data_IF_457537657980
#
_entry.id   IF_457537657980
#
_cell.length_a   1.000
_cell.length_b   1.000
_cell.length_c   1.000
_cell.angle_alpha   90.00
_cell.angle_beta   90.00
_cell.angle_gamma   90.00
#
_symmetry.space_group_name_H-M   'P 1'
#
loop_
_entity.id
_entity.type
_entity.pdbx_description
1 polymer ?
#
# COMPACT_ATOMS: atom_id res chain seq x y z
N UNK A 1 4.83 -35.78 11.76
CA UNK A 1 5.78 -34.44 11.23
C UNK A 1 4.97 -33.86 10.17
N UNK A 2 3.89 -34.03 9.95
CA UNK A 2 3.21 -33.87 8.39
C UNK A 2 2.56 -32.20 9.02
N UNK A 3 1.56 -32.34 10.38
CA UNK A 3 0.45 -31.03 10.60
C UNK A 3 0.91 -29.58 11.04
N UNK A 4 2.34 -29.74 11.34
CA UNK A 4 3.21 -28.33 11.62
C UNK A 4 3.76 -27.09 10.92
N UNK A 5 3.85 -27.91 9.42
CA UNK A 5 4.19 -27.41 8.17
C UNK A 5 3.16 -26.48 7.74
N UNK A 6 2.04 -26.92 7.74
CA UNK A 6 0.80 -26.10 7.14
C UNK A 6 0.30 -25.11 7.69
N UNK A 7 0.43 -24.37 8.60
CA UNK A 7 -0.15 -23.26 9.58
C UNK A 7 0.69 -22.07 8.80
N UNK A 8 0.21 -20.85 9.50
CA UNK A 8 0.47 -19.53 8.59
C UNK A 8 2.27 -19.25 8.87
N UNK A 9 2.77 -19.55 10.04
CA UNK A 9 4.11 -19.78 10.42
C UNK A 9 4.47 -20.33 9.54
N UNK A 10 4.66 -21.34 8.95
CA UNK A 10 5.10 -22.27 8.39
C UNK A 10 5.06 -21.76 6.61
N UNK A 11 3.96 -21.45 6.16
CA UNK A 11 4.08 -20.66 5.24
C UNK A 11 4.83 -19.61 5.23
N UNK A 12 4.86 -18.26 5.78
CA UNK A 12 5.53 -17.38 5.69
C UNK A 12 7.08 -17.57 5.94
N UNK A 13 7.32 -18.83 6.58
CA UNK A 13 9.22 -19.59 6.76
C UNK A 13 9.57 -19.69 5.34
N UNK A 14 8.34 -20.68 4.87
CA UNK A 14 9.12 -21.19 3.59
C UNK A 14 9.19 -20.27 2.31
N UNK A 15 8.33 -18.93 2.26
CA UNK A 15 8.34 -18.17 1.70
C UNK A 15 9.32 -17.46 1.79
N UNK A 16 9.80 -16.82 3.12
CA UNK A 16 10.99 -16.31 3.52
C UNK A 16 12.39 -16.99 2.85
N UNK A 17 12.19 -18.59 3.11
CA UNK A 17 13.93 -18.91 2.54
C UNK A 17 13.35 -19.28 0.96
N UNK A 18 12.68 -19.53 0.50
CA UNK A 18 12.96 -19.54 -0.83
C UNK A 18 13.14 -17.88 -1.84
N UNK A 19 12.51 -16.47 -0.76
CA UNK A 19 12.84 -15.13 -1.58
C UNK A 19 14.19 -15.17 -1.16
N UNK A 20 15.07 -15.32 0.19
CA UNK A 20 16.10 -14.97 0.53
C UNK A 20 17.19 -16.11 -0.58
N UNK A 21 16.54 -17.29 -1.57
CA UNK A 21 17.99 -17.45 -2.37
C UNK A 21 17.36 -17.22 -3.81
N UNK A 22 16.40 -16.70 -3.81
CA UNK A 22 15.77 -15.81 -5.68
C UNK A 22 16.73 -14.74 -5.78
N UNK A 23 17.40 -14.54 -7.49
CA UNK A 23 17.41 -13.40 -7.69
C UNK A 23 16.49 -13.18 -8.09
N UNK A 24 15.89 -12.05 -7.62
CA UNK A 24 14.72 -11.28 -7.88
C UNK A 24 15.43 -10.09 -8.78
N UNK A 25 14.08 -9.33 -9.73
CA UNK A 25 14.44 -8.86 -11.05
C UNK A 25 14.54 -7.51 -10.17
N UNK A 26 15.37 -6.69 -10.74
CA UNK A 26 15.39 -4.89 -10.34
C UNK A 26 15.31 -4.36 -11.64
N UNK A 27 15.90 -2.79 -11.29
CA UNK A 27 16.51 -2.15 -12.02
C UNK A 27 16.85 -1.77 -13.59
N UNK A 28 17.62 -3.13 -13.44
CA UNK A 28 18.27 -3.25 -14.21
C UNK A 28 17.61 -3.97 -15.44
N UNK A 29 16.65 -4.73 -14.80
CA UNK A 29 15.54 -5.53 -15.91
C UNK A 29 15.57 -5.23 -17.36
N UNK A 30 15.65 -5.53 -18.58
CA UNK A 30 14.99 -4.86 -19.73
C UNK A 30 13.22 -4.57 -19.72
N UNK A 31 13.35 -3.94 -20.61
CA UNK A 31 11.71 -3.23 -20.63
C UNK A 31 10.78 -4.31 -21.47
N UNK A 32 11.38 -5.30 -22.00
CA UNK A 32 11.35 -6.25 -23.42
C UNK A 32 10.87 -7.93 -22.46
N UNK A 33 11.46 -7.95 -21.31
CA UNK A 33 11.43 -9.28 -20.03
C UNK A 33 10.21 -8.22 -19.34
N UNK A 34 9.76 -6.93 -18.72
CA UNK A 34 8.95 -6.92 -18.40
C UNK A 34 7.51 -7.33 -18.95
N UNK A 35 7.68 -7.06 -20.30
CA UNK A 35 6.24 -6.48 -21.58
C UNK A 35 6.43 -8.04 -21.33
N UNK A 36 7.07 -9.25 -21.29
CA UNK A 36 6.87 -11.02 -21.61
C UNK A 36 6.55 -11.74 -20.24
N UNK A 37 6.17 -10.45 -19.52
CA UNK A 37 5.52 -11.19 -17.50
C UNK A 37 6.33 -11.62 -16.84
N UNK A 38 7.42 -11.24 -17.21
CA UNK A 38 8.79 -11.18 -16.03
C UNK A 38 8.23 -11.69 -14.95
N UNK A 39 6.92 -10.65 -14.25
CA UNK A 39 6.29 -11.07 -12.74
C UNK A 39 5.87 -12.20 -12.88
N UNK A 40 5.12 -12.54 -14.02
CA UNK A 40 4.35 -14.00 -13.42
C UNK A 40 5.74 -15.12 -13.38
N UNK A 41 6.81 -14.76 -14.05
CA UNK A 41 7.74 -16.32 -13.52
C UNK A 41 8.39 -16.09 -12.29
N UNK A 42 7.99 -14.89 -11.68
CA UNK A 42 8.87 -14.66 -10.19
C UNK A 42 7.35 -15.00 -9.00
N UNK A 43 5.92 -14.92 -9.44
CA UNK A 43 5.44 -15.95 -9.08
C UNK A 43 5.29 -17.01 -9.12
N UNK A 44 5.67 -17.65 -10.36
CA UNK A 44 5.76 -19.25 -10.17
C UNK A 44 6.67 -20.07 -9.65
N UNK A 45 7.84 -19.17 -9.41
CA UNK A 45 8.85 -19.56 -8.59
C UNK A 45 8.69 -19.77 -6.91
N UNK A 46 8.05 -18.88 -6.49
CA UNK A 46 7.08 -18.94 -5.40
C UNK A 46 5.78 -19.29 -4.95
N UNK A 47 5.14 -20.04 -6.10
CA UNK A 47 3.55 -20.57 -6.15
C UNK A 47 3.41 -21.47 -4.68
N UNK A 48 4.49 -22.50 -4.73
CA UNK A 48 4.16 -23.89 -3.99
C UNK A 48 3.97 -23.28 -2.73
N UNK A 49 4.46 -22.05 -2.43
CA UNK A 49 4.96 -21.42 -1.09
C UNK A 49 3.23 -20.84 -0.46
N UNK A 50 2.21 -21.09 -1.18
CA UNK A 50 0.85 -20.38 -1.73
C UNK A 50 0.65 -19.03 -1.13
N UNK A 51 1.19 -18.00 -1.91
CA UNK A 51 1.66 -16.58 -1.73
C UNK A 51 0.62 -15.80 -0.96
N UNK A 52 -0.41 -16.16 -1.88
CA UNK A 52 -2.15 -15.74 -1.93
C UNK A 52 -3.03 -16.43 -1.24
N UNK A 53 -2.16 -17.32 -0.38
CA UNK A 53 -3.21 -18.23 0.46
C UNK A 53 -3.94 -17.28 1.70
N UNK A 54 -3.54 -16.55 2.44
CA UNK A 54 -3.85 -15.03 3.23
C UNK A 54 -4.99 -14.40 2.54
N UNK A 55 -5.18 -14.08 0.98
CA UNK A 55 -6.23 -13.38 1.23
C UNK A 55 -7.48 -14.26 0.40
N UNK A 56 -7.63 -15.74 0.46
CA UNK A 56 -8.30 -16.17 -0.01
C UNK A 56 -9.78 -16.47 1.26
N UNK A 57 -11.04 -16.40 1.10
CA UNK A 57 -11.62 -16.61 1.96
C UNK A 57 -11.56 -17.25 3.26
N UNK A 58 -12.10 -16.37 4.50
CA UNK A 58 -11.95 -17.30 5.79
C UNK A 58 -12.01 -18.77 5.76
N UNK A 59 -13.36 -18.73 5.02
CA UNK A 59 -14.23 -20.29 4.66
C UNK A 59 -12.84 -21.40 3.97
N UNK A 60 -11.88 -20.93 3.51
CA UNK A 60 -11.07 -21.15 2.24
C UNK A 60 -9.30 -21.21 3.53
N UNK A 61 -9.91 -20.65 4.71
CA UNK A 61 -8.61 -21.06 5.50
C UNK A 61 -7.77 -19.37 5.24
N UNK A 62 -7.94 -18.66 4.42
CA UNK A 62 -7.55 -16.64 4.20
C UNK A 62 -7.30 -16.11 5.69
N UNK A 63 -6.56 -15.17 6.03
CA UNK A 63 -6.38 -14.70 7.60
C UNK A 63 -6.06 -13.37 7.32
N UNK A 64 -5.88 -12.59 8.28
CA UNK A 64 -5.63 -11.46 8.50
C UNK A 64 -4.07 -11.05 8.64
N UNK A 65 -4.03 -12.14 9.51
CA UNK A 65 -2.14 -12.16 9.77
C UNK A 65 -1.38 -12.90 9.11
N UNK A 66 -1.93 -13.45 8.16
CA UNK A 66 -1.46 -14.08 6.82
C UNK A 66 -1.19 -13.42 5.70
N UNK A 67 -2.09 -12.32 5.95
CA UNK A 67 -2.28 -11.00 4.61
C UNK A 67 -0.95 -10.17 5.20
N UNK A 68 -0.78 -9.71 6.38
CA UNK A 68 0.19 -8.89 7.16
C UNK A 68 1.48 -9.09 6.76
N UNK A 69 1.39 -10.04 7.46
CA UNK A 69 2.85 -11.62 7.61
C UNK A 69 4.01 -11.37 6.09
N UNK A 70 2.87 -11.89 5.20
CA UNK A 70 2.73 -12.13 3.81
C UNK A 70 3.46 -10.60 3.02
N UNK A 71 3.05 -9.57 3.34
CA UNK A 71 2.90 -8.67 2.59
C UNK A 71 4.44 -7.84 3.67
N UNK A 72 4.49 -7.72 4.62
CA UNK A 72 5.78 -7.11 5.49
C UNK A 72 7.11 -8.74 4.76
N UNK A 73 7.05 -10.01 4.68
CA UNK A 73 8.25 -10.05 4.06
C UNK A 73 8.56 -10.06 3.12
N UNK A 74 7.54 -10.52 2.13
CA UNK A 74 7.95 -10.08 0.59
C UNK A 74 8.12 -8.72 0.17
N UNK A 75 7.92 -7.48 0.95
CA UNK A 75 8.36 -5.94 1.60
C UNK A 75 9.56 -6.01 1.24
N UNK A 76 9.79 -6.79 2.75
CA UNK A 76 11.80 -6.97 3.23
C UNK A 76 12.62 -7.76 1.75
N UNK A 77 12.06 -8.54 0.96
CA UNK A 77 13.06 -8.92 0.01
C UNK A 77 12.64 -8.29 -0.98
N UNK A 78 11.32 -7.87 -1.34
CA UNK A 78 11.28 -7.29 -2.80
C UNK A 78 10.06 -6.19 -2.43
N UNK A 79 10.10 -5.05 -3.09
CA UNK A 79 9.07 -4.13 -2.44
C UNK A 79 8.03 -4.39 -4.12
N UNK A 80 8.43 -4.11 -5.16
CA UNK A 80 7.79 -4.58 -6.82
C UNK A 80 6.60 -5.82 -6.61
N UNK A 81 7.22 -7.05 -6.01
CA UNK A 81 6.55 -8.15 -5.81
C UNK A 81 5.93 -7.80 -4.55
N UNK A 82 6.51 -7.29 -3.62
CA UNK A 82 5.06 -7.04 -3.21
C UNK A 82 3.82 -6.33 -3.39
N UNK A 83 3.63 -5.63 -3.98
CA UNK A 83 2.69 -4.47 -4.89
C UNK A 83 2.21 -5.43 -5.65
N UNK A 84 2.62 -6.59 -6.03
CA UNK A 84 2.10 -7.16 -7.32
C UNK A 84 0.94 -8.12 -6.23
N UNK A 85 1.58 -8.57 -4.91
CA UNK A 85 0.63 -9.22 -3.85
C UNK A 85 -0.54 -8.30 -3.09
N UNK A 86 -0.18 -7.58 -3.31
CA UNK A 86 -1.45 -6.29 -2.79
C UNK A 86 -2.61 -6.18 -3.71
N UNK A 87 -1.95 -6.08 -4.96
CA UNK A 87 -3.14 -5.73 -6.34
C UNK A 87 -3.71 -7.45 -6.42
N UNK A 88 -2.90 -8.51 -6.05
CA UNK A 88 -3.43 -9.76 -6.51
C UNK A 88 -4.42 -10.07 -5.50
N UNK A 89 -4.15 -9.94 -3.94
CA UNK A 89 -5.05 -10.11 -3.17
C UNK A 89 -5.82 -9.10 -2.57
N UNK A 90 -5.30 -7.51 -1.80
CA UNK A 90 -6.26 -7.19 -1.57
C UNK A 90 -7.31 -5.94 -3.20
N UNK A 91 -6.53 -5.99 -4.15
CA UNK A 91 -7.34 -4.97 -5.11
C UNK A 91 -8.25 -5.85 -5.90
N UNK A 92 -7.79 -7.69 -6.03
CA UNK A 92 -8.73 -8.34 -6.45
C UNK A 92 -9.20 -9.45 -5.82
N UNK A 93 -8.94 -10.62 -4.93
CA UNK A 93 -9.09 -11.24 -4.20
C UNK A 93 -10.17 -11.20 -3.14
N UNK A 94 -9.88 -10.36 -1.90
CA UNK A 94 -10.57 -9.72 -1.09
C UNK A 94 -11.89 -9.13 -1.49
N UNK A 95 -12.18 -8.36 -2.51
CA UNK A 95 -13.37 -7.79 -2.77
C UNK A 95 -13.88 -8.95 -3.67
N UNK A 96 -13.21 -9.70 -4.51
CA UNK A 96 -14.21 -10.56 -5.56
C UNK A 96 -14.88 -11.90 -4.18
N UNK A 97 -13.94 -12.29 -3.56
CA UNK A 97 -14.33 -13.30 -2.37
C UNK A 97 -15.47 -12.71 -1.22
N UNK A 98 -15.76 -11.27 -0.94
CA UNK A 98 -16.89 -10.58 -0.32
C UNK A 98 -18.09 -9.88 -0.66
N UNK A 99 -17.69 -9.44 -2.35
CA UNK A 99 -19.10 -9.14 -3.20
C UNK A 99 -19.38 -9.39 -4.27
N UNK A 100 -18.98 -10.58 -4.60
CA UNK A 100 -19.04 -11.35 -5.81
C UNK A 100 -20.03 -12.37 -5.97
N UNK A 101 -21.24 -12.91 -6.91
CA UNK A 101 -21.73 -13.77 -7.13
C UNK A 101 -21.14 -15.29 -6.71
N UNK A 102 -21.52 -16.03 -6.32
CA UNK A 102 -21.18 -17.18 -5.91
C UNK A 102 -20.49 -17.92 -7.16
N UNK A 103 -21.45 -17.82 -8.39
CA UNK A 103 -20.69 -18.57 -9.63
C UNK A 103 -19.03 -17.93 -10.03
N UNK A 104 -19.49 -16.90 -9.83
CA UNK A 104 -18.13 -15.92 -10.09
C UNK A 104 -16.93 -15.93 -9.37
N UNK A 105 -17.36 -15.73 -7.88
CA UNK A 105 -16.60 -16.17 -6.85
C UNK A 105 -15.66 -17.25 -6.73
N UNK A 106 -16.67 -18.44 -6.77
CA UNK A 106 -16.29 -19.96 -6.85
C UNK A 106 -15.76 -19.91 -7.91
N UNK A 107 -15.39 -19.82 -9.50
CA UNK A 107 -15.05 -19.86 -10.34
C UNK A 107 -13.49 -19.18 -9.97
N UNK A 108 -13.31 -18.07 -9.76
CA UNK A 108 -12.25 -17.66 -9.44
C UNK A 108 -11.16 -17.61 -8.19
N UNK A 109 -11.99 -18.46 -7.29
CA UNK A 109 -11.59 -19.24 -5.75
C UNK A 109 -10.54 -20.50 -6.30
N UNK A 110 -11.43 -20.93 -7.16
CA UNK A 110 -10.99 -22.43 -7.70
C UNK A 110 -9.80 -22.26 -8.22
N UNK A 111 -9.41 -20.99 -8.73
CA UNK A 111 -8.90 -21.27 -10.34
C UNK A 111 -7.02 -20.33 -9.26
N UNK A 112 -7.44 -19.77 -8.26
CA UNK A 112 -6.15 -18.97 -7.37
C UNK A 112 -6.14 -20.32 -6.66
N UNK A 113 -6.51 -21.50 -6.28
CA UNK A 113 -6.47 -22.85 -5.16
C UNK A 113 -5.46 -23.71 -5.97
N UNK A 114 -5.58 -23.58 -7.49
CA UNK A 114 -4.87 -24.94 -8.36
C UNK A 114 -3.61 -24.57 -8.23
N UNK A 115 -2.59 -25.48 -8.99
CA UNK A 115 -1.22 -25.29 -9.29
C UNK A 115 -0.93 -24.64 -10.16
N UNK A 116 -1.42 -24.03 -11.10
CA UNK A 116 -1.12 -22.97 -12.14
C UNK A 116 -1.35 -21.61 -11.53
N UNK A 117 -0.08 -20.51 -11.84
CA UNK A 117 0.23 -19.50 -11.33
C UNK A 117 -1.22 -18.66 -12.21
N UNK A 118 -2.14 -17.97 -11.23
CA UNK A 118 -3.20 -17.13 -11.92
C UNK A 118 -2.65 -15.87 -11.00
N UNK A 119 -2.98 -14.97 -12.11
CA UNK A 119 -2.85 -13.32 -11.48
C UNK A 119 -4.51 -12.47 -11.43
N UNK A 120 -4.87 -11.71 -10.70
CA UNK A 120 -5.61 -10.64 -11.46
C UNK A 120 -5.31 -9.46 -10.69
N UNK A 121 -6.09 -8.30 -11.26
CA UNK A 121 -6.14 -7.19 -11.46
C UNK A 121 -7.12 -6.24 -11.38
N UNK A 122 -7.37 -5.05 -11.10
CA UNK A 122 -7.98 -3.89 -10.79
C UNK A 122 -7.65 -3.01 -11.84
N UNK A 123 -8.37 -2.60 -12.64
CA UNK A 123 -8.57 -1.82 -13.81
C UNK A 123 -9.63 -0.53 -13.34
N UNK A 124 -9.17 0.56 -12.77
CA UNK A 124 -10.07 1.65 -11.85
C UNK A 124 -9.37 3.28 -13.08
N UNK A 125 -8.47 3.16 -12.89
CA UNK A 125 -8.07 4.95 -13.55
C UNK A 125 -7.84 4.68 -14.72
N UNK A 126 -8.30 6.28 -15.80
CA UNK A 126 -8.52 6.59 -17.00
C UNK A 126 -7.61 7.32 -17.05
N UNK A 127 -7.21 8.19 -18.38
CA UNK A 127 -6.26 9.06 -18.83
C UNK A 127 -6.49 10.34 -18.30
N UNK A 128 -7.91 10.70 -18.35
CA UNK A 128 -8.37 11.91 -17.40
C UNK A 128 -9.22 11.88 -16.42
N UNK A 129 -8.79 10.72 -15.21
CA UNK A 129 -9.38 10.79 -13.69
C UNK A 129 -8.43 9.46 -13.34
N UNK A 130 -8.03 10.12 -11.93
CA UNK A 130 -7.20 9.29 -11.28
C UNK A 130 -7.94 9.62 -9.74
N UNK A 131 -8.10 10.74 -9.07
CA UNK A 131 -8.49 10.69 -7.25
C UNK A 131 -9.64 11.24 -7.77
N UNK A 132 -10.74 11.94 -8.76
CA UNK A 132 -11.80 11.94 -8.79
C UNK A 132 -12.32 10.45 -9.94
N UNK A 133 -12.77 9.84 -9.39
CA UNK A 133 -12.97 8.42 -9.60
C UNK A 133 -14.76 8.88 -10.30
N UNK A 134 -15.37 9.71 -9.84
CA UNK A 134 -16.39 9.94 -10.51
C UNK A 134 -16.26 10.67 -12.02
N UNK A 135 -15.25 10.67 -12.70
CA UNK A 135 -15.25 11.43 -13.71
C UNK A 135 -14.53 10.30 -14.71
N UNK A 136 -14.96 9.17 -14.21
CA UNK A 136 -14.51 8.00 -14.88
C UNK A 136 -15.61 7.73 -16.29
N UNK A 137 -15.36 7.68 -17.34
CA UNK A 137 -16.30 7.30 -18.44
C UNK A 137 -15.91 6.23 -19.35
N UNK A 138 -15.64 5.06 -18.71
CA UNK A 138 -15.76 3.65 -18.70
C UNK A 138 -17.26 3.57 -18.37
N UNK A 139 -18.11 3.20 -19.48
CA UNK A 139 -19.53 2.61 -19.24
C UNK A 139 -19.49 1.71 -19.10
N UNK A 140 -20.91 0.98 -18.51
CA UNK A 140 -21.51 -0.24 -18.67
C UNK A 140 -22.77 -0.26 -18.94
N UNK A 141 -23.42 -0.77 -20.53
CA UNK A 141 -24.48 -0.52 -20.62
C UNK A 141 -25.39 -2.41 -20.38
N UNK A 142 -26.61 -1.66 -19.45
CA UNK A 142 -26.58 -4.07 -19.33
C UNK A 142 -27.83 -3.80 -20.44
N UNK A 143 -28.04 -5.31 -20.34
CA UNK A 143 -28.82 -5.95 -21.71
C UNK A 143 -30.03 -7.19 -20.33
N UNK A 144 -30.21 -7.54 -21.33
CA UNK A 144 -31.53 -8.38 -20.59
C UNK A 144 -30.60 -9.52 -19.97
N UNK A 145 -29.56 -10.19 -20.23
CA UNK A 145 -28.36 -11.25 -20.19
C UNK A 145 -27.22 -11.14 -19.94
N UNK A 146 -26.60 -9.79 -20.52
CA UNK A 146 -25.46 -9.38 -20.78
C UNK A 146 -24.94 -7.87 -20.27
N UNK A 147 -23.79 -7.43 -19.90
CA UNK A 147 -23.43 -5.89 -19.90
C UNK A 147 -22.13 -5.67 -20.79
N UNK A 148 -22.59 -4.94 -21.97
CA UNK A 148 -21.13 -4.77 -22.73
C UNK A 148 -20.74 -3.56 -21.72
N UNK A 149 -19.08 -3.44 -21.39
CA UNK A 149 -18.35 -2.66 -21.21
C UNK A 149 -17.47 -1.98 -22.10
N UNK A 150 -17.21 -0.87 -21.86
CA UNK A 150 -16.38 -0.08 -23.32
C UNK A 150 -15.94 1.30 -22.74
N UNK A 151 -14.55 1.58 -22.63
CA UNK A 151 -13.95 2.63 -22.66
C UNK A 151 -11.96 2.41 -22.51
N UNK A 152 -11.60 3.08 -21.93
CA UNK A 152 -9.94 2.59 -21.84
C UNK A 152 -9.58 3.20 -20.53
N UNK A 153 -8.62 2.27 -19.93
CA UNK A 153 -8.13 2.26 -18.68
C UNK A 153 -6.52 2.26 -19.22
N UNK A 154 -5.94 2.89 -17.62
CA UNK A 154 -4.53 3.09 -17.98
C UNK A 154 -3.77 2.74 -16.15
N UNK A 155 -2.63 3.13 -16.18
CA UNK A 155 -1.77 2.66 -14.99
C UNK A 155 -2.38 1.28 -14.13
N UNK A 156 -3.03 0.66 -14.93
CA UNK A 156 -3.16 -0.66 -13.99
C UNK A 156 -2.15 -2.16 -13.99
N UNK A 157 -1.53 -2.15 -12.62
CA UNK A 157 -0.47 -3.08 -12.91
C UNK A 157 -0.54 -4.12 -13.11
N UNK A 158 -0.02 -5.21 -13.86
CA UNK A 158 -0.09 -6.09 -14.10
C UNK A 158 -0.91 -6.01 -15.53
N UNK A 159 -0.84 -4.88 -15.98
CA UNK A 159 -0.94 -4.75 -17.78
C UNK A 159 -0.77 -5.99 -18.65
N UNK A 160 -1.43 -6.44 -19.68
CA UNK A 160 -1.53 -7.27 -20.22
C UNK A 160 -1.18 -9.38 -19.91
N UNK A 161 -0.89 -9.17 -18.49
CA UNK A 161 -0.47 -10.04 -17.59
C UNK A 161 -1.75 -10.58 -16.50
N UNK A 162 -2.48 -9.93 -16.02
CA UNK A 162 -3.25 -10.85 -15.53
C UNK A 162 -4.55 -11.71 -16.19
N UNK A 163 -4.74 -12.54 -15.71
CA UNK A 163 -5.96 -13.94 -16.04
C UNK A 163 -7.25 -13.00 -16.11
N UNK A 164 -7.45 -12.33 -14.55
CA UNK A 164 -8.70 -12.05 -14.37
C UNK A 164 -8.32 -10.30 -14.16
N UNK A 165 -9.67 -9.53 -14.56
CA UNK A 165 -9.57 -8.07 -14.24
C UNK A 165 -11.04 -7.84 -13.57
N UNK A 166 -10.80 -7.13 -12.40
CA UNK A 166 -12.08 -6.11 -11.96
C UNK A 166 -11.92 -4.88 -12.55
N UNK A 167 -12.78 -4.22 -13.62
CA UNK A 167 -12.78 -3.59 -14.43
C UNK A 167 -14.02 -2.47 -13.78
N UNK A 168 -13.42 -1.15 -13.33
CA UNK A 168 -14.48 -0.45 -12.62
C UNK A 168 -14.81 0.55 -14.14
N UNK A 169 -16.43 0.43 -13.97
CA UNK A 169 -17.28 1.19 -15.30
C UNK A 169 -18.15 2.08 -14.53
N UNK A 170 -18.82 3.01 -15.58
CA UNK A 170 -20.30 3.57 -15.01
C UNK A 170 -21.62 2.85 -15.88
N UNK A 171 -22.37 2.78 -14.84
CA UNK A 171 -23.81 2.36 -15.39
C UNK A 171 -24.45 3.47 -15.88
N UNK A 172 -24.91 4.23 -16.88
CA UNK A 172 -25.77 5.16 -17.37
C UNK A 172 -27.16 4.89 -16.75
N UNK A 173 -27.56 3.84 -16.89
CA UNK A 173 -29.19 3.72 -17.00
C UNK A 173 -29.45 2.99 -15.22
N UNK A 174 -28.47 3.53 -14.44
CA UNK A 174 -28.49 3.03 -12.79
C UNK A 174 -28.85 4.29 -12.38
N UNK A 175 -29.89 4.18 -11.10
CA UNK A 175 -29.88 5.04 -10.15
C UNK A 175 -28.64 5.41 -9.21
N UNK A 176 -28.67 6.73 -8.82
CA UNK A 176 -27.09 7.21 -8.24
C UNK A 176 -26.15 6.35 -7.36
N UNK A 177 -27.23 5.40 -6.69
CA UNK A 177 -26.39 4.16 -5.69
C UNK A 177 -25.56 4.06 -6.30
N UNK A 178 -26.39 2.96 -7.86
CA UNK A 178 -25.71 1.69 -8.30
C UNK A 178 -24.99 2.51 -9.96
N UNK A 179 -24.71 3.99 -9.71
CA UNK A 179 -24.17 4.42 -10.83
C UNK A 179 -22.69 4.04 -11.54
N UNK A 180 -21.98 3.33 -10.62
CA UNK A 180 -20.45 2.96 -10.62
C UNK A 180 -20.64 1.21 -9.77
N UNK A 181 -20.02 0.37 -10.52
CA UNK A 181 -19.46 -0.59 -10.31
C UNK A 181 -18.13 -1.43 -10.57
N UNK A 182 -17.88 -2.28 -10.11
CA UNK A 182 -16.72 -3.32 -10.98
C UNK A 182 -17.38 -4.52 -11.34
N UNK A 183 -16.56 -5.26 -12.30
CA UNK A 183 -17.30 -6.09 -13.10
C UNK A 183 -15.90 -6.75 -12.97
N UNK A 184 -15.91 -8.56 -12.98
CA UNK A 184 -15.03 -9.72 -13.16
C UNK A 184 -15.08 -9.96 -14.41
N UNK A 185 -14.07 -9.96 -15.05
CA UNK A 185 -13.64 -10.37 -16.76
C UNK A 185 -12.40 -11.07 -16.07
N UNK A 186 -12.19 -12.25 -17.53
CA UNK A 186 -11.37 -12.96 -17.70
C UNK A 186 -10.60 -11.90 -19.02
N UNK A 187 -9.47 -11.90 -18.83
CA UNK A 187 -8.31 -11.65 -19.47
C UNK A 187 -8.44 -12.31 -20.49
N UNK A 188 -8.60 -13.60 -21.55
CA UNK A 188 -9.00 -13.97 -22.55
C UNK A 188 -10.42 -13.20 -23.41
N UNK A 189 -10.60 -12.30 -23.01
CA UNK A 189 -11.68 -12.27 -23.72
C UNK A 189 -10.97 -10.80 -24.71
N UNK A 190 -10.91 -11.24 -25.79
CA UNK A 190 -10.29 -10.31 -26.83
C UNK A 190 -10.93 -8.85 -27.17
N UNK A 191 -11.57 -8.33 -26.37
CA UNK A 191 -11.98 -6.91 -26.28
C UNK A 191 -10.78 -6.26 -25.19
N UNK A 192 -10.01 -6.84 -24.31
CA UNK A 192 -8.96 -6.38 -23.61
C UNK A 192 -7.71 -6.35 -25.22
N UNK A 193 -7.47 -4.87 -24.73
CA UNK A 193 -5.91 -4.68 -26.32
C UNK A 193 -5.75 -3.38 -25.28
N UNK A 194 -3.99 -4.32 -25.14
CA UNK A 194 -2.85 -3.15 -24.60
C UNK A 194 -2.23 -2.38 -25.46
N UNK A 195 -2.80 -0.82 -25.61
CA UNK A 195 -2.15 0.20 -26.58
C UNK A 195 -1.06 0.53 -26.29
N UNK A 196 -0.41 0.44 -25.11
CA UNK A 196 0.97 1.08 -24.80
C UNK A 196 1.45 0.54 -22.98
N UNK A 197 2.51 0.28 -23.16
CA UNK A 197 3.54 -0.33 -21.95
C UNK A 197 4.03 1.33 -21.73
N UNK A 198 3.97 1.36 -20.82
CA UNK A 198 4.83 2.56 -20.03
C UNK A 198 6.55 2.25 -19.33
N UNK A 199 7.52 2.99 -19.61
CA UNK A 199 8.50 2.91 -18.64
C UNK A 199 8.52 3.30 -17.50
N UNK A 200 8.24 2.52 -16.57
CA UNK A 200 8.51 3.55 -15.50
C UNK A 200 9.83 3.29 -14.42
N UNK A 201 10.10 4.23 -14.20
CA UNK A 201 11.77 4.60 -13.51
C UNK A 201 11.57 3.82 -12.23
N UNK A 202 10.48 3.32 -11.67
CA UNK A 202 10.65 2.42 -10.20
C UNK A 202 9.60 1.25 -10.71
N UNK A 203 9.52 0.24 -9.42
CA UNK A 203 8.70 -0.96 -9.77
C UNK A 203 8.56 -1.58 -10.99
N UNK A 204 9.75 -1.79 -11.23
CA UNK A 204 9.95 -2.00 -12.98
C UNK A 204 9.62 -3.56 -13.39
N UNK A 205 9.67 -4.77 -12.42
CA UNK A 205 9.21 -5.94 -12.78
C UNK A 205 7.47 -5.64 -13.09
N UNK A 206 7.21 -4.56 -12.70
CA UNK A 206 5.25 -4.73 -12.97
C UNK A 206 4.94 -3.88 -14.49
N UNK A 207 4.42 -4.86 -15.20
CA UNK A 207 4.19 -3.58 -16.25
C UNK A 207 2.95 -3.19 -16.15
N UNK A 208 2.73 -1.73 -16.28
CA UNK A 208 2.26 -0.78 -16.67
C UNK A 208 2.08 -0.55 -17.59
N UNK A 209 0.37 -0.02 -18.12
CA UNK A 209 0.12 0.61 -19.87
C UNK A 209 -1.24 1.32 -19.62
N UNK A 210 -1.58 1.55 -21.07
CA UNK A 210 -2.62 1.78 -21.60
C UNK A 210 -3.94 0.24 -21.85
N UNK A 211 -4.74 0.55 -21.52
CA UNK A 211 -5.83 -0.67 -22.13
C UNK A 211 -7.12 -0.50 -22.92
N UNK A 212 -7.01 -0.57 -23.81
CA UNK A 212 -8.58 -0.58 -24.57
C UNK A 212 -9.48 -1.76 -24.05
N UNK A 213 -10.52 -1.26 -23.62
CA UNK A 213 -11.57 -2.09 -22.84
C UNK A 213 -13.16 -2.12 -24.02
N UNK A 214 -13.25 -2.97 -24.55
CA UNK A 214 -15.09 -3.54 -25.12
C UNK A 214 -15.06 -4.88 -25.41
N UNK A 215 -15.56 -5.36 -24.02
CA UNK A 215 -15.94 -6.41 -23.62
C UNK A 215 -17.60 -6.38 -23.27
N UNK A 216 -18.14 -7.89 -23.28
CA UNK A 216 -19.57 -8.30 -23.06
C UNK A 216 -19.32 -9.78 -21.93
N UNK A 217 -20.30 -9.43 -21.02
CA UNK A 217 -19.94 -9.92 -19.46
C UNK A 217 -21.28 -10.49 -19.55
N UNK A 218 -21.52 -11.89 -18.71
CA UNK A 218 -23.14 -12.06 -17.99
C UNK A 218 -23.27 -11.27 -16.80
N UNK A 219 -24.34 -10.98 -16.83
CA UNK A 219 -24.66 -9.73 -15.86
C UNK A 219 -24.08 -9.52 -14.22
N UNK A 220 -24.48 -10.90 -13.89
CA UNK A 220 -23.63 -11.50 -12.78
C UNK A 220 -22.19 -11.45 -12.34
N UNK A 221 -21.30 -11.20 -13.64
CA UNK A 221 -19.84 -10.67 -13.51
C UNK A 221 -19.81 -9.25 -12.82
N UNK A 222 -20.81 -8.62 -12.32
CA UNK A 222 -20.70 -7.35 -11.60
C UNK A 222 -21.32 -8.09 -10.09
N UNK A 223 -20.12 -6.74 -9.43
CA UNK A 223 -19.99 -7.18 -8.40
C UNK A 223 -20.70 -6.11 -7.23
N UNK A 224 -20.95 -6.59 -5.77
CA UNK A 224 -21.48 -5.21 -5.23
C UNK A 224 -22.94 -5.34 -4.96
N UNK A 225 -23.58 -6.17 -5.57
CA UNK A 225 -25.34 -6.18 -5.58
C UNK A 225 -26.22 -5.83 -4.19
N UNK A 226 -26.48 -5.37 -4.33
CA UNK A 226 -27.07 -4.27 -2.92
C UNK A 226 -26.37 -3.19 -2.09
N UNK A 227 -25.03 -3.78 -2.06
CA UNK A 227 -23.98 -2.88 -1.79
C UNK A 227 -24.51 -1.09 -2.56
N UNK A 228 -24.27 -0.04 -2.00
CA UNK A 228 -23.42 0.72 -2.42
C UNK A 228 -22.08 0.97 -3.08
N UNK A 229 -21.97 1.57 -4.46
CA UNK A 229 -20.48 1.24 -5.05
C UNK A 229 -19.47 2.00 -4.22
N UNK A 230 -19.88 3.46 -3.00
CA UNK A 230 -19.47 3.64 -2.65
C UNK A 230 -18.54 3.24 -1.42
N UNK A 231 -19.84 2.31 -0.87
CA UNK A 231 -18.81 1.32 0.27
C UNK A 231 -18.09 0.76 -0.04
N UNK A 232 -18.18 -0.08 -2.05
CA UNK A 232 -17.33 -0.76 -2.20
C UNK A 232 -16.08 -0.78 -2.15
N UNK A 233 -16.14 0.81 -2.87
CA UNK A 233 -14.44 1.19 -3.44
C UNK A 233 -14.26 1.95 -2.02
N UNK A 234 -14.92 2.35 -1.05
CA UNK A 234 -14.16 2.54 0.15
C UNK A 234 -13.51 1.46 0.87
N UNK A 235 -14.50 0.36 1.10
CA UNK A 235 -13.62 -0.93 1.44
C UNK A 235 -12.75 -1.26 0.86
N UNK A 236 -12.35 -1.56 -0.56
CA UNK A 236 -11.16 -1.74 -1.21
C UNK A 236 -10.06 -0.62 -0.39
N UNK A 237 -10.18 0.35 -0.42
CA UNK A 237 -9.24 1.61 -0.27
C UNK A 237 -8.36 1.25 1.16
N UNK A 238 -9.74 1.20 1.74
CA UNK A 238 -9.57 1.15 2.73
C UNK A 238 -8.85 -0.14 3.51
N UNK A 239 -9.17 -1.40 2.93
CA UNK A 239 -7.63 -2.14 3.15
C UNK A 239 -6.28 -2.57 2.23
N UNK A 240 -6.40 -1.99 1.45
CA UNK A 240 -5.47 -1.28 0.82
C UNK A 240 -4.21 -0.47 1.39
N UNK A 241 -4.90 0.96 1.87
CA UNK A 241 -4.18 1.42 3.16
C UNK A 241 -4.01 0.87 3.87
N UNK A 242 -4.73 -0.20 5.01
CA UNK A 242 -3.78 -0.51 6.42
C UNK A 242 -2.80 -1.19 6.06
N UNK A 243 -2.92 -2.34 5.04
CA UNK A 243 -1.82 -3.19 4.98
C UNK A 243 -0.65 -2.68 4.56
N UNK A 244 -0.52 -0.95 4.27
CA UNK A 244 0.85 -0.15 3.72
C UNK A 244 1.57 -0.17 4.85
N UNK A 245 0.76 -0.71 6.26
CA UNK A 245 2.04 -0.35 7.53
C UNK A 245 2.80 -1.81 7.13
N UNK A 246 2.30 -2.99 6.64
CA UNK A 246 3.32 -4.29 6.83
C UNK A 246 4.33 -4.11 5.90
N UNK A 247 4.17 -3.21 4.98
CA UNK A 247 4.59 -3.03 3.36
C UNK A 247 5.58 -2.33 3.66
N UNK A 248 5.48 -0.96 4.67
CA UNK A 248 6.63 -0.27 4.93
C UNK A 248 7.09 -0.65 6.33
N UNK A 249 6.94 -1.73 7.04
CA UNK A 249 7.86 -2.21 7.92
C UNK A 249 8.70 -3.26 7.23
N UNK A 250 8.14 -4.66 6.67
CA UNK A 250 9.27 -5.10 5.90
C UNK A 250 10.42 -4.75 4.62
N UNK A 251 10.14 -3.10 4.37
CA UNK A 251 10.64 -2.46 3.29
C UNK A 251 11.68 -1.61 4.11
N UNK A 252 11.63 -1.19 5.27
CA UNK A 252 12.18 0.31 6.08
C UNK A 252 13.03 -1.07 6.88
N UNK A 253 12.81 -2.33 7.43
CA UNK A 253 13.80 -3.29 7.49
C UNK A 253 14.70 -3.32 6.73
N UNK A 254 14.52 -3.79 5.48
CA UNK A 254 15.61 -4.46 4.76
C UNK A 254 16.67 -2.73 4.12
N UNK A 255 15.69 -1.96 4.14
CA UNK A 255 16.74 -0.47 4.33
C UNK A 255 17.85 -0.08 5.49
N UNK A 256 17.33 -0.30 6.54
CA UNK A 256 17.88 -0.32 7.93
C UNK A 256 19.08 -1.26 7.68
N UNK A 257 19.05 -2.60 7.24
CA UNK A 257 19.85 -3.28 7.46
C UNK A 257 20.92 -3.10 6.50
N UNK A 258 20.48 -2.58 5.08
CA UNK A 258 21.63 -2.37 4.26
C UNK A 258 22.46 -0.98 4.77
N UNK A 259 21.73 -0.41 5.05
CA UNK A 259 22.24 1.08 5.28
C UNK A 259 23.32 0.63 6.37
N UNK A 260 22.82 0.09 7.60
CA UNK A 260 23.88 -0.08 8.60
C UNK A 260 25.22 -1.37 8.22
N UNK A 261 25.05 -2.55 7.29
CA UNK A 261 25.95 -3.13 6.36
C UNK A 261 26.86 -2.57 6.07
N UNK A 262 26.55 -1.23 4.80
CA UNK A 262 27.29 -0.50 4.53
C UNK A 262 27.72 0.50 5.39
N UNK A 263 27.51 1.29 6.04
CA UNK A 263 27.98 2.11 7.39
C UNK A 263 29.06 1.64 8.11
N UNK A 264 29.34 0.55 8.17
CA UNK A 264 29.82 -0.30 9.10
C UNK A 264 31.28 -1.23 8.41
N UNK A 265 30.59 -1.27 6.73
CA UNK A 265 31.92 -2.07 5.96
C UNK A 265 32.48 -0.97 5.29
N UNK A 266 32.24 0.41 4.73
CA UNK A 266 32.74 1.54 4.56
C UNK A 266 33.55 1.79 5.19
N UNK A 267 34.77 2.75 4.56
CA UNK A 267 35.42 3.01 5.51
C UNK A 267 35.82 4.67 5.08
N UNK A 268 36.13 6.01 6.05
CA UNK A 268 36.33 7.51 5.36
C UNK A 268 37.55 7.69 6.58
N UNK A 269 37.95 8.51 6.24
CA UNK A 269 39.07 9.35 7.22
C UNK A 269 39.94 7.97 8.22
N UNK A 270 40.15 6.97 8.20
CA UNK A 270 40.15 6.00 8.49
C UNK A 270 39.46 5.25 10.01
N UNK A 271 38.28 5.13 9.77
CA UNK A 271 37.23 5.32 10.39
C UNK A 271 36.09 4.95 9.76
N UNK A 272 35.57 3.13 10.39
CA UNK A 272 34.27 2.90 9.47
C UNK A 272 33.14 4.22 9.36
N UNK A 273 32.50 4.30 8.23
CA UNK A 273 31.24 5.33 8.00
C UNK A 273 30.51 5.28 9.43
N UNK A 274 30.05 4.40 10.19
CA UNK A 274 28.38 4.27 11.06
C UNK A 274 29.34 4.87 12.49
N UNK A 275 30.40 5.44 12.49
CA UNK A 275 30.99 6.61 13.95
C UNK A 275 31.25 7.86 13.05
N UNK A 276 30.80 8.36 12.22
CA UNK A 276 30.24 9.52 11.51
C UNK A 276 29.30 9.90 12.28
N UNK A 277 28.99 11.57 13.09
CA UNK A 277 27.73 11.84 13.83
C UNK A 277 26.76 11.54 12.29
N UNK A 278 26.77 12.53 11.31
CA UNK A 278 25.86 13.03 10.60
C UNK A 278 25.45 10.95 10.00
N UNK A 279 26.52 9.96 9.90
CA UNK A 279 25.60 9.21 9.48
C UNK A 279 25.34 8.10 10.20
N UNK A 280 25.06 8.37 11.56
CA UNK A 280 24.63 8.01 13.09
C UNK A 280 23.66 8.69 12.91
N UNK A 281 22.80 9.69 12.70
CA UNK A 281 21.87 10.89 12.67
C UNK A 281 20.75 9.67 11.20
N UNK A 282 21.77 9.55 10.00
CA UNK A 282 21.06 9.21 9.06
C UNK A 282 20.60 7.86 9.28
N UNK A 283 21.37 6.73 10.24
CA UNK A 283 20.99 5.54 10.76
C UNK A 283 19.61 5.44 11.32
N UNK A 284 19.75 6.59 12.60
CA UNK A 284 18.42 6.23 13.36
C UNK A 284 17.00 7.29 12.40
N UNK A 285 17.58 7.95 11.76
CA UNK A 285 16.33 8.83 10.72
C UNK A 285 15.77 7.10 10.19
N UNK A 286 16.72 5.94 9.46
CA UNK A 286 15.96 4.93 9.21
C UNK A 286 15.13 3.99 10.34
N UNK A 287 15.86 4.43 11.09
CA UNK A 287 15.18 3.61 12.63
C UNK A 287 14.33 4.00 12.89
N UNK A 288 14.24 5.09 12.93
CA UNK A 288 12.57 5.98 13.44
C UNK A 288 11.39 5.45 12.13
N UNK A 289 12.07 5.32 10.75
CA UNK A 289 11.16 4.89 9.78
C UNK A 289 10.32 3.62 10.27
N UNK A 290 11.21 2.57 10.53
CA UNK A 290 11.24 1.12 10.75
C UNK A 290 10.00 0.68 12.20
N UNK A 291 10.01 1.79 13.18
CA UNK A 291 9.74 1.71 14.38
C UNK A 291 8.28 2.38 14.06
N UNK A 292 7.96 3.43 13.88
CA UNK A 292 7.09 3.93 12.48
C UNK A 292 6.18 2.78 12.16
N UNK A 293 6.57 2.34 10.95
CA UNK A 293 6.05 1.21 10.95
C UNK A 293 5.64 0.01 11.02
N UNK A 294 6.30 -0.26 11.98
CA UNK A 294 5.95 -1.11 13.58
C UNK A 294 5.07 -1.34 13.92
N UNK A 295 4.94 0.50 13.98
CA UNK A 295 3.37 0.65 15.24
C UNK A 295 2.22 0.26 14.46
N UNK A 296 2.65 1.05 13.03
CA UNK A 296 1.37 1.27 12.25
C UNK A 296 1.02 -0.46 11.79
N UNK A 297 1.69 -1.05 11.69
CA UNK A 297 1.54 -3.06 11.24
C UNK A 297 0.50 -3.73 12.70
N UNK A 298 1.23 -3.38 14.01
CA UNK A 298 0.97 -3.63 15.05
C UNK A 298 -0.67 -3.92 15.17
N UNK A 299 -0.66 -1.89 14.91
CA UNK A 299 -2.19 -1.33 14.89
C UNK A 299 -3.18 -2.02 13.91
N UNK A 300 -2.57 -2.16 12.78
CA UNK A 300 -3.55 -3.31 12.01
C UNK A 300 -3.53 -4.49 12.16
N UNK A 301 -2.75 -5.36 12.92
CA UNK A 301 -2.93 -6.14 13.32
C UNK A 301 -3.99 -6.61 14.49
N UNK A 302 -3.43 -5.27 15.08
CA UNK A 302 -4.90 -5.60 17.04
C UNK A 302 -5.75 -4.92 16.71
N UNK A 303 -6.03 -3.92 16.10
CA UNK A 303 -7.23 -3.14 16.28
C UNK A 303 -8.32 -2.89 14.91
N UNK A 304 -8.01 -3.50 13.62
CA UNK A 304 -8.88 -3.29 12.79
C UNK A 304 -9.92 -4.64 12.90
N UNK A 305 -9.88 -5.91 13.18
CA UNK A 305 -10.23 -7.07 13.37
C UNK A 305 -9.90 -7.76 11.72
N UNK A 306 -11.15 -8.75 11.13
CA UNK A 306 -10.73 -9.07 9.75
C UNK A 306 -10.61 -8.65 8.73
N UNK A 307 -9.59 -8.18 7.80
CA UNK A 307 -9.45 -7.57 6.45
C UNK A 307 -10.21 -7.96 5.36
N UNK A 308 -11.07 -9.60 5.64
CA UNK A 308 -12.19 -10.20 4.87
C UNK A 308 -13.18 -9.54 5.20
N UNK A 309 -13.75 -8.93 6.06
CA UNK A 309 -14.77 -7.96 5.87
C UNK A 309 -15.09 -6.53 5.66
N UNK A 310 -15.82 -5.96 5.10
CA UNK A 310 -15.78 -4.55 5.59
C UNK A 310 -15.20 -3.98 6.64
N UNK A 311 -13.64 -3.34 6.93
CA UNK A 311 -13.48 -2.48 7.94
C UNK A 311 -14.08 -1.43 8.33
N UNK A 312 -14.60 -1.51 9.72
CA UNK A 312 -15.20 0.00 10.26
C UNK A 312 -14.02 0.71 9.87
N UNK A 313 -14.49 1.75 10.13
CA UNK A 313 -13.84 3.77 9.66
C UNK A 313 -13.74 3.94 11.10
N UNK A 314 -12.66 3.71 11.58
CA UNK A 314 -12.18 4.07 12.91
C UNK A 314 -11.37 4.95 12.79
N UNK A 315 -12.03 6.39 13.03
CA UNK A 315 -11.14 7.84 12.73
C UNK A 315 -9.88 8.21 11.92
N UNK A 316 -10.62 7.32 10.59
CA UNK A 316 -9.43 7.58 9.41
C UNK A 316 -8.10 7.10 9.31
N UNK A 317 -7.77 5.99 10.70
CA UNK A 317 -6.54 5.10 10.64
C UNK A 317 -5.89 4.31 9.10
N UNK A 318 -6.98 4.62 8.48
CA UNK A 318 -6.26 3.61 7.04
C UNK A 318 -5.58 4.57 6.08
N UNK A 319 -6.11 6.13 6.65
CA UNK A 319 -5.81 7.50 5.77
C UNK A 319 -4.18 7.53 6.31
N UNK A 320 -4.22 7.27 8.00
CA UNK A 320 -2.70 7.87 8.41
C UNK A 320 -2.03 6.51 8.41
N UNK A 321 -2.49 5.34 8.35
CA UNK A 321 -1.18 4.51 7.88
C UNK A 321 -0.29 5.12 6.54
N UNK A 322 -1.36 5.11 5.87
CA UNK A 322 -1.00 5.02 4.34
C UNK A 322 -0.20 6.30 4.18
N UNK A 323 -0.43 7.24 3.99
CA UNK A 323 -0.01 8.46 3.94
C UNK A 323 1.21 8.77 4.72
N UNK A 324 1.45 8.29 5.99
CA UNK A 324 2.39 8.77 6.74
C UNK A 324 3.36 7.79 6.65
N UNK A 325 3.29 5.83 6.32
CA UNK A 325 4.05 5.19 6.62
C UNK A 325 5.00 5.57 4.56
N UNK A 326 4.16 5.57 3.48
CA UNK A 326 4.71 5.66 2.58
C UNK A 326 5.28 7.00 2.32
N UNK A 327 5.29 8.34 3.17
CA UNK A 327 5.88 9.51 2.97
C UNK A 327 7.55 8.83 3.86
N UNK A 328 7.36 8.34 5.19
CA UNK A 328 8.65 7.65 6.22
C UNK A 328 9.25 6.61 4.88
N UNK A 329 8.87 5.67 4.01
CA UNK A 329 9.74 4.85 3.35
C UNK A 329 10.43 5.65 2.26
N UNK A 330 9.94 6.94 1.57
CA UNK A 330 10.74 7.87 0.89
C UNK A 330 11.99 8.53 1.59
N UNK A 331 11.71 8.71 2.55
CA UNK A 331 12.45 9.49 3.40
C UNK A 331 13.46 8.83 4.05
N UNK A 332 13.54 7.49 4.25
CA UNK A 332 14.58 6.69 4.81
C UNK A 332 15.18 5.82 3.57
N UNK A 333 14.54 5.79 2.49
CA UNK A 333 15.52 5.38 0.95
C UNK A 333 16.78 6.96 0.78
N UNK A 334 16.15 7.47 1.15
CA UNK A 334 16.81 9.21 0.47
C UNK A 334 17.97 8.98 1.76
N UNK A 335 17.90 8.77 3.09
CA UNK A 335 18.65 8.87 4.07
C UNK A 335 19.70 7.51 3.60
N UNK A 336 19.60 6.33 3.14
CA UNK A 336 20.11 5.39 2.46
C UNK A 336 21.00 5.85 1.48
N UNK A 337 20.38 6.22 0.46
CA UNK A 337 20.98 6.85 -0.81
C UNK A 337 21.89 7.68 -0.41
N UNK A 338 22.12 9.09 0.62
CA UNK A 338 22.55 9.51 1.03
C UNK A 338 24.18 9.08 1.96
N UNK A 339 23.70 8.11 2.60
CA UNK A 339 25.06 7.33 3.32
C UNK A 339 25.51 5.86 2.70
N UNK A 340 25.22 5.80 1.42
CA UNK A 340 25.89 5.24 0.09
C UNK A 340 27.03 6.04 -0.83
N UNK A 341 26.73 7.43 -0.99
CA UNK A 341 26.74 8.08 -1.55
C UNK A 341 26.78 8.16 -3.18
N UNK A 342 27.86 7.98 -3.83
CA UNK A 342 27.74 8.25 -5.48
C UNK A 342 27.99 6.29 -5.85
N UNK A 343 27.89 5.29 -4.27
CA UNK A 343 27.38 4.23 -4.93
C UNK A 343 26.12 4.29 -4.68
N UNK A 344 25.29 4.45 -4.04
CA UNK A 344 23.57 4.61 -4.06
C UNK A 344 23.07 4.49 -5.14
N UNK A 345 23.97 5.56 -6.15
CA UNK A 345 23.17 6.26 -7.32
C UNK A 345 23.64 5.36 -8.48
N UNK A 346 24.21 4.30 -8.23
CA UNK A 346 24.02 2.92 -9.45
C UNK A 346 22.65 2.08 -9.56
N UNK A 347 22.19 2.36 -10.91
CA UNK A 347 21.33 1.42 -11.16
C UNK A 347 21.25 -0.30 -10.40
N UNK A 348 22.28 -0.53 -10.56
CA UNK A 348 22.64 -1.97 -9.60
C UNK A 348 22.48 -1.68 -7.69
N UNK A 349 22.58 -0.77 -7.41
CA UNK A 349 22.78 -0.60 -6.03
C UNK A 349 21.10 -0.54 -5.16
N UNK A 350 20.86 -0.82 -3.86
CA UNK A 350 19.60 -0.51 -3.42
C UNK A 350 19.26 0.94 -3.01
N UNK A 351 20.23 2.07 -2.85
CA UNK A 351 20.08 3.31 -2.69
C UNK A 351 19.28 3.96 -3.99
N UNK A 352 19.30 4.05 -4.63
CA UNK A 352 18.67 4.79 -6.06
C UNK A 352 17.26 3.83 -6.19
N UNK A 353 17.19 2.12 -5.90
CA UNK A 353 16.01 1.62 -6.17
C UNK A 353 15.30 1.59 -5.32
N UNK A 354 15.73 1.88 -4.10
CA UNK A 354 15.01 1.75 -3.11
C UNK A 354 13.88 3.50 -2.81
N UNK A 355 14.73 4.43 -3.46
CA UNK A 355 14.01 5.48 -3.91
C UNK A 355 12.70 5.39 -4.85
N UNK A 356 12.98 4.88 -5.95
CA UNK A 356 12.38 5.33 -6.78
C UNK A 356 11.18 4.12 -7.05
N UNK A 357 11.15 2.77 -6.40
CA UNK A 357 10.70 1.88 -6.29
C UNK A 357 9.52 2.73 -4.70
N UNK A 358 10.04 3.14 -3.68
CA UNK A 358 8.65 3.74 -2.52
C UNK A 358 8.26 4.73 -3.14
N UNK A 359 8.79 5.73 -4.32
CA UNK A 359 8.12 7.01 -4.48
C UNK A 359 6.97 6.78 -4.79
N UNK A 360 6.22 5.76 -6.17
CA UNK A 360 4.52 5.82 -6.30
C UNK A 360 3.93 5.67 -5.23
N UNK A 361 4.10 4.55 -4.45
CA UNK A 361 3.45 4.56 -3.28
C UNK A 361 3.13 5.83 -2.50
N UNK A 362 3.49 7.22 -2.43
CA UNK A 362 2.73 8.38 -1.94
C UNK A 362 1.63 8.88 -3.06
N UNK A 363 1.31 8.50 -4.30
CA UNK A 363 0.97 8.70 -5.03
C UNK A 363 -0.17 8.02 -5.20
N UNK A 364 -0.38 6.51 -5.20
CA UNK A 364 -1.53 5.34 -5.66
C UNK A 364 -2.48 5.22 -4.32
N UNK A 365 -3.50 4.71 -4.55
CA UNK A 365 -4.42 4.70 -3.10
C UNK A 365 -5.09 6.05 -2.51
N UNK A 366 -4.56 7.11 -3.36
CA UNK A 366 -4.84 8.69 -2.85
C UNK A 366 -4.08 9.22 -2.49
N UNK A 367 -3.37 10.14 -3.50
CA UNK A 367 -2.48 10.90 -2.74
C UNK A 367 -1.82 11.11 -1.70
N UNK A 368 -0.83 11.31 -1.28
CA UNK A 368 -0.75 11.66 0.65
C UNK A 368 -1.24 13.09 0.99
N UNK A 369 -1.22 14.18 0.18
CA UNK A 369 -1.18 15.09 0.53
C UNK A 369 -3.05 15.24 0.74
N UNK A 370 -3.64 14.07 -0.74
CA UNK A 370 -5.33 14.24 -0.59
C UNK A 370 -5.57 13.50 1.35
N UNK A 371 -4.76 12.65 1.65
CA UNK A 371 -5.21 11.93 2.59
C UNK A 371 -5.22 13.14 4.01
N UNK A 372 -3.74 13.27 3.81
CA UNK A 372 -3.79 14.48 5.23
C UNK A 372 -5.15 15.26 5.11
N UNK A 373 -4.98 16.07 3.98
CA UNK A 373 -6.31 17.21 4.19
C UNK A 373 -7.61 16.44 4.65
N UNK A 374 -7.92 15.38 4.18
CA UNK A 374 -9.37 14.43 4.54
C UNK A 374 -8.90 14.10 5.81
N UNK A 375 -7.85 13.72 6.64
CA UNK A 375 -7.81 13.60 8.10
C UNK A 375 -7.74 14.51 9.08
N UNK A 376 -7.01 15.75 8.56
CA UNK A 376 -7.10 16.78 9.19
C UNK A 376 -9.16 17.43 8.74
N UNK A 377 -9.50 17.44 7.77
CA UNK A 377 -11.15 17.50 8.06
C UNK A 377 -12.00 17.04 9.09
N UNK A 378 -11.91 15.99 8.86
CA UNK A 378 -12.47 14.99 9.63
C UNK A 378 -12.08 15.29 10.93
N UNK A 379 -11.38 15.47 11.48
CA UNK A 379 -10.56 15.61 12.98
C UNK A 379 -11.40 17.07 13.43
N UNK A 380 -11.16 18.00 12.10
CA UNK A 380 -11.57 18.93 12.42
C UNK A 380 -13.22 19.45 12.97
N UNK A 381 -14.08 18.91 11.96
CA UNK A 381 -15.18 18.45 12.35
C UNK A 381 -15.65 17.70 13.91
N UNK A 382 -14.86 16.48 14.07
CA UNK A 382 -15.18 16.27 15.35
C UNK A 382 -14.46 16.75 16.59
N UNK A 383 -13.63 17.98 16.13
CA UNK A 383 -13.03 18.59 17.52
C UNK A 383 -14.33 19.92 17.66
N UNK A 384 -15.18 19.79 16.97
CA UNK A 384 -16.11 21.18 17.36
C UNK A 384 -15.90 22.40 18.56
N UNK A 385 -15.00 23.64 18.40
CA UNK A 385 -15.03 24.22 19.17
C UNK A 385 -13.95 24.27 20.13
N UNK A 386 -13.18 22.58 20.17
CA UNK A 386 -12.03 22.69 20.80
C UNK A 386 -10.62 23.28 20.32
N UNK A 387 -9.69 23.82 20.66
CA UNK A 387 -8.30 24.21 20.15
C UNK A 387 -7.53 23.04 19.65
N UNK A 388 -7.05 23.33 18.54
CA UNK A 388 -5.87 22.31 18.20
C UNK A 388 -5.10 21.40 19.52
N UNK A 389 -4.57 22.48 20.28
CA UNK A 389 -3.68 21.94 21.64
C UNK A 389 -4.98 20.72 22.18
N UNK A 390 -5.94 21.19 22.63
CA UNK A 390 -6.92 20.45 23.38
C UNK A 390 -7.28 19.38 22.19
N UNK A 391 -7.62 19.33 21.10
CA UNK A 391 -7.68 18.10 19.95
C UNK A 391 -6.30 16.97 20.15
N UNK A 392 -5.25 17.60 20.13
CA UNK A 392 -3.22 16.94 20.25
C UNK A 392 -3.83 16.36 21.23
N UNK A 393 -4.02 17.14 22.67
CA UNK A 393 -4.01 16.80 23.93
C UNK A 393 -4.51 15.20 24.56
N UNK A 394 -6.00 15.03 23.58
CA UNK A 394 -6.38 13.61 23.72
C UNK A 394 -5.64 12.73 22.71
N UNK A 395 -4.55 12.88 22.12
CA UNK A 395 -3.40 11.71 21.79
C UNK A 395 -2.63 11.81 23.27
N UNK A 396 -2.07 10.91 23.64
CA UNK A 396 -0.93 10.44 25.08
C UNK A 396 0.31 11.62 24.60
N UNK A 397 0.49 11.98 23.23
CA UNK A 397 1.91 12.66 22.73
C UNK A 397 1.30 13.70 22.64
N UNK A 398 1.99 14.67 23.88
CA UNK A 398 1.94 16.02 23.33
C UNK A 398 3.46 16.63 23.49
N UNK A 399 3.51 17.58 22.15
CA UNK A 399 4.56 18.11 21.56
C UNK A 399 5.36 18.92 22.62
N UNK A 400 6.01 18.75 23.51
CA UNK A 400 7.07 19.65 24.37
C UNK A 400 6.93 21.48 24.05
N UNK A 401 6.90 21.81 22.54
CA UNK A 401 7.77 22.95 22.50
C UNK A 401 6.85 23.95 21.70
N UNK A 402 7.49 24.86 22.35
CA UNK A 402 6.90 26.40 22.00
C UNK A 402 6.45 27.14 21.06
N UNK A 403 7.12 26.04 19.93
CA UNK A 403 6.80 26.30 18.47
C UNK A 403 5.64 25.76 17.84
N UNK A 404 4.94 25.01 18.77
CA UNK A 404 4.13 24.18 18.35
C UNK A 404 2.47 25.02 18.95
N UNK A 405 2.54 25.86 20.16
CA UNK A 405 1.57 26.81 20.90
C UNK A 405 1.16 27.93 20.20
N UNK A 406 2.16 28.35 19.01
CA UNK A 406 1.34 29.67 18.26
C UNK A 406 0.19 28.60 17.09
N UNK A 407 0.93 27.66 16.56
CA UNK A 407 -0.06 27.01 15.56
C UNK A 407 -1.58 26.42 16.76
N UNK A 408 -1.27 25.82 17.42
CA UNK A 408 -2.45 25.10 18.77
C UNK A 408 -3.14 26.25 19.05
N UNK A 409 -3.51 27.84 18.83
CA UNK A 409 -3.95 28.78 19.37
C UNK A 409 -4.99 29.28 18.25
N UNK A 410 -4.17 28.62 17.28
CA UNK A 410 -5.51 29.28 15.83
C UNK A 410 -6.70 28.73 15.82
N UNK A 411 -7.75 29.18 15.74
CA UNK A 411 -9.14 28.87 15.71
C UNK A 411 -8.99 27.79 14.23
N UNK A 412 -9.90 26.86 14.31
CA UNK A 412 -9.70 25.61 13.00
C UNK A 412 -10.54 25.92 12.05
N UNK A 413 -11.16 26.69 11.95
CA UNK A 413 -12.62 26.79 10.93
C UNK A 413 -12.08 26.92 9.88
N UNK A 414 -11.16 27.94 9.64
CA UNK A 414 -10.85 28.82 8.20
C UNK A 414 -8.97 28.30 7.87
N UNK A 415 -8.75 27.28 8.22
CA UNK A 415 -7.39 26.66 7.68
C UNK A 415 -7.69 26.44 6.11
N UNK A 416 -6.23 27.26 5.47
CA UNK A 416 -6.02 27.08 4.30
C UNK A 416 -5.90 25.53 3.66
N UNK A 417 -6.37 24.87 2.62
CA UNK A 417 -5.84 23.41 2.49
C UNK A 417 -4.45 22.70 2.87
N UNK A 418 -2.97 23.94 2.17
CA UNK A 418 -2.30 23.63 2.53
C UNK A 418 -1.57 23.54 4.06
N UNK A 419 -2.32 24.05 4.58
CA UNK A 419 -2.14 24.20 6.57
C UNK A 419 -2.95 22.99 6.93
N UNK A 420 -4.20 22.56 6.52
CA UNK A 420 -4.84 21.37 6.86
C UNK A 420 -3.60 20.14 6.12
N UNK A 421 -2.64 19.93 5.13
CA UNK A 421 -2.53 19.18 4.79
C UNK A 421 -1.09 18.88 6.21
N UNK A 422 -0.54 19.75 6.00
CA UNK A 422 0.53 19.94 7.46
C UNK A 422 0.08 19.67 8.84
N UNK A 423 -1.21 20.06 8.98
CA UNK A 423 -1.68 19.35 10.41
C UNK A 423 -2.27 17.99 10.10
N UNK A 424 -2.60 17.35 8.92
CA UNK A 424 -3.23 16.18 8.99
C UNK A 424 -1.19 15.03 9.40
N UNK A 425 -0.70 15.63 8.57
CA UNK A 425 0.42 15.16 9.08
C UNK A 425 1.23 15.12 10.39
N UNK A 426 0.74 16.27 10.89
CA UNK A 426 0.89 15.87 12.79
C UNK A 426 -0.12 15.14 13.43
N UNK A 427 -0.99 15.11 12.86
CA UNK A 427 -1.58 14.11 13.79
C UNK A 427 -1.16 12.62 13.51
N UNK A 428 -1.19 12.55 11.91
CA UNK A 428 -0.77 11.30 11.56
C UNK A 428 0.53 10.71 12.38
N UNK A 429 1.46 11.50 12.37
CA UNK A 429 2.33 11.17 13.54
C UNK A 429 2.32 11.13 15.37
N UNK A 430 1.44 11.90 15.84
CA UNK A 430 0.55 11.88 17.31
C UNK A 430 -0.27 10.05 17.66
N UNK A 431 -0.97 9.83 15.86
CA UNK A 431 -1.66 8.69 16.03
C UNK A 431 -0.34 7.34 16.28
N UNK A 432 0.44 7.64 14.89
CA UNK A 432 1.15 6.62 15.28
C UNK A 432 2.55 6.54 16.27
N UNK A 433 2.90 7.63 17.24
CA UNK A 433 3.15 7.48 18.24
C UNK A 433 2.24 6.83 19.48
N UNK A 434 0.70 7.20 19.63
CA UNK A 434 -0.02 6.73 19.99
C UNK A 434 -0.14 4.97 20.30
N UNK A 435 0.06 4.62 19.03
CA UNK A 435 -0.19 3.08 18.69
C UNK A 435 1.47 2.64 19.02
N UNK A 436 2.21 3.17 18.82
CA UNK A 436 3.38 2.89 19.25
C UNK A 436 3.71 2.61 21.07
N UNK A 437 2.74 3.31 21.92
CA UNK A 437 3.10 3.38 23.22
C UNK A 437 2.08 2.53 23.86
N UNK A 438 1.07 2.28 22.74
CA UNK A 438 0.34 1.39 23.31
C UNK A 438 0.20 -0.63 22.93
N UNK A 439 1.39 -0.13 22.20
CA UNK A 439 1.60 -1.84 21.84
C UNK A 439 2.98 -2.55 22.84
N UNK A 440 2.49 -3.56 23.63
CA UNK A 440 3.49 -4.31 23.95
C UNK A 440 5.02 -4.97 23.29
N UNK A 441 5.43 -4.31 21.80
CA UNK A 441 6.45 -4.56 21.80
C UNK A 441 7.72 -3.65 21.19
N UNK A 442 7.84 -2.97 22.21
CA UNK A 442 9.02 -1.55 22.24
C UNK A 442 9.76 -1.47 23.43
N UNK A 443 10.83 -1.28 23.30
CA UNK A 443 11.75 -0.71 24.42
C UNK A 443 11.38 0.46 24.86
N UNK A 444 12.21 1.28 25.95
CA UNK A 444 12.04 2.46 26.30
C UNK A 444 12.95 2.95 25.45
N UNK A 445 13.85 2.68 25.15
CA UNK A 445 14.73 3.48 24.25
C UNK A 445 14.35 3.16 22.76
N UNK A 446 13.19 2.57 22.41
CA UNK A 446 12.52 3.07 20.99
C UNK A 446 11.53 4.13 21.09
N UNK A 447 11.15 3.99 21.92
CA UNK A 447 9.86 4.97 22.66
C UNK A 447 10.75 6.52 22.66
N UNK A 448 11.73 6.19 22.90
CA UNK A 448 13.06 8.15 23.34
C UNK A 448 13.14 8.52 21.76
N UNK A 449 13.84 7.14 21.13
CA UNK A 449 14.14 7.76 20.47
C UNK A 449 13.57 8.30 18.90
N UNK A 450 12.02 7.34 18.86
CA UNK A 450 10.81 7.64 18.06
C UNK A 450 10.41 8.63 18.46
N UNK A 451 10.26 9.21 19.42
CA UNK A 451 9.48 11.03 20.54
C UNK A 451 10.62 12.02 20.12
N UNK A 452 11.83 11.41 20.50
CA UNK A 452 12.82 12.58 19.74
C UNK A 452 12.53 13.07 18.30
N UNK A 453 12.33 12.15 17.38
CA UNK A 453 12.62 12.48 15.73
C UNK A 453 11.22 12.78 15.61
N UNK A 454 9.75 12.44 15.98
CA UNK A 454 8.60 13.02 15.67
C UNK A 454 8.35 14.65 16.22
N UNK A 455 8.83 14.52 17.36
CA UNK A 455 8.74 16.33 18.21
C UNK A 455 9.68 17.12 16.93
N UNK A 456 11.15 16.86 16.61
CA UNK A 456 11.79 17.47 15.74
C UNK A 456 10.70 17.60 14.07
N UNK A 457 10.05 16.32 13.61
CA UNK A 457 9.80 16.68 12.78
C UNK A 457 8.45 17.54 12.55
N UNK A 458 7.24 17.20 13.70
CA UNK A 458 6.86 18.44 14.13
C UNK A 458 6.57 19.41 14.21
N UNK A 459 7.98 20.11 14.99
CA UNK A 459 8.52 21.17 15.17
C UNK A 459 9.15 22.45 13.64
N UNK A 460 9.89 21.68 12.95
CA UNK A 460 9.93 21.51 11.59
C UNK A 460 8.66 22.16 10.40
N UNK A 461 7.70 21.06 10.63
CA UNK A 461 6.17 21.94 10.16
C UNK A 461 5.14 22.70 10.60
N UNK A 462 5.87 23.08 12.22
CA UNK A 462 5.06 23.97 12.62
C UNK A 462 5.80 25.33 12.03
N UNK A 463 6.95 25.40 11.45
CA UNK A 463 7.15 26.97 10.96
C UNK A 463 7.36 27.25 9.55
N UNK A 464 6.72 26.02 8.80
CA UNK A 464 6.71 26.04 7.23
C UNK A 464 5.19 26.85 7.07
#
# INVERSE_FOLDING_TARGET
MASECDGVKGRISRLNTRLTDMSLPGHTTPQAEIQRGLIRDVFADVWDCQPLHGFMPEAMGGSTEEILATVETVAYHHLPMALSMAINGVLFLLPVGQYAESRVRDEVMSRFSGSDVVLGGMMMTEPHCGTDLFAAKTTAKRGATSTRIRGEKHWSGLTGHADYWMVFARDEEAGRRDRFAFHVASADDPGFKVSEYYEACGLCPIPYGRTQVDIELPNDARIGKGAAYSSVVAGILQRSRLISGGVAHGFARRVLTEARNYAESRTAFGEPLARLDQVAYRLERIQFTELMARAMLSYAANSVGTLHQPVPESRGCSRTIKALATGLMVDASDHLSMIQGAHGFRRTTMGLSALTDAHPFRIFEGPNDVLFDQGACDDLRRAKGQSLGEMLSGHQFTPSTSTLASLLDRGVEDLPQRDRVVLGRMIALADAMCWMSEAVCFSDEELELAARHAEADMARMAVT
#
